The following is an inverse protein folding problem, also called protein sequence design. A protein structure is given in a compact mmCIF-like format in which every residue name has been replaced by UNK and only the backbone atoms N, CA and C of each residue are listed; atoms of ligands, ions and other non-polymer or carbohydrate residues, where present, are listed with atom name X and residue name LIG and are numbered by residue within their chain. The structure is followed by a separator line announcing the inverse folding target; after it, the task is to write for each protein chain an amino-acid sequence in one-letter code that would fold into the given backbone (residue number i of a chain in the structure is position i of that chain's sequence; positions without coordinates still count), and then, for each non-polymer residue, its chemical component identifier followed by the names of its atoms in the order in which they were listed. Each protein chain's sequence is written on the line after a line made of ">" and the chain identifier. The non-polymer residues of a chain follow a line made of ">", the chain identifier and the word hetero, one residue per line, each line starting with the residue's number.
data_IF_718272527932
#
_entry.id   IF_718272527932
#
_cell.length_a   1.000
_cell.length_b   1.000
_cell.length_c   1.000
_cell.angle_alpha   90.00
_cell.angle_beta   90.00
_cell.angle_gamma   90.00
#
_symmetry.space_group_name_H-M   'P 1'
#
loop_
_entity.id
_entity.type
_entity.pdbx_description
1 polymer ?
#
# COMPACT_ATOMS: atom_id res chain seq x y z
N UNK A 1 15.49 -10.59 1.23
CA UNK A 1 16.28 -10.20 -0.69
C UNK A 1 17.97 -9.78 -0.30
N UNK A 2 18.29 -10.77 -1.73
CA UNK A 2 19.46 -10.57 -2.01
C UNK A 2 19.96 -10.43 -3.26
N UNK A 3 20.94 -10.04 -3.51
CA UNK A 3 21.36 -9.53 -5.22
C UNK A 3 21.08 -10.27 -6.54
N UNK A 4 20.83 -11.55 -5.89
CA UNK A 4 20.33 -12.31 -6.88
C UNK A 4 18.73 -12.57 -6.77
N UNK A 5 18.10 -11.88 -6.07
CA UNK A 5 16.64 -11.74 -5.97
C UNK A 5 16.51 -10.13 -7.00
N UNK A 6 17.38 -9.16 -6.81
CA UNK A 6 17.12 -7.90 -7.34
C UNK A 6 17.32 -7.90 -8.45
N UNK A 7 18.36 -8.53 -8.62
CA UNK A 7 18.45 -9.18 -10.36
C UNK A 7 18.02 -9.66 -11.15
N UNK A 8 16.70 -10.54 -10.72
CA UNK A 8 15.51 -11.21 -11.19
C UNK A 8 14.66 -10.37 -11.14
N UNK A 9 14.42 -9.54 -10.25
CA UNK A 9 13.48 -8.53 -11.02
C UNK A 9 14.29 -7.55 -11.51
N UNK A 10 14.68 -6.97 -11.84
CA UNK A 10 15.97 -6.19 -12.78
C UNK A 10 15.45 -7.29 -14.51
N UNK A 11 15.82 -8.22 -14.60
CA UNK A 11 16.13 -8.98 -15.37
C UNK A 11 14.18 -9.29 -15.89
N UNK A 12 13.56 -9.34 -14.91
CA UNK A 12 11.95 -9.58 -15.53
C UNK A 12 11.43 -8.62 -16.26
N UNK A 13 11.98 -7.00 -15.71
CA UNK A 13 11.40 -5.99 -15.81
C UNK A 13 11.92 -5.35 -17.12
N UNK A 14 13.22 -5.73 -17.96
CA UNK A 14 14.24 -4.86 -18.39
C UNK A 14 14.64 -3.77 -18.16
N UNK A 15 14.84 -3.54 -16.75
CA UNK A 15 15.38 -2.03 -16.50
C UNK A 15 16.24 -2.46 -15.62
N UNK A 16 17.06 -1.31 -14.83
CA UNK A 16 18.19 -1.61 -13.53
C UNK A 16 17.22 -0.66 -12.68
N UNK A 17 16.53 -1.09 -11.67
CA UNK A 17 15.87 -0.25 -10.49
C UNK A 17 17.13 0.93 -9.53
N UNK A 18 16.24 2.03 -9.46
CA UNK A 18 17.05 3.29 -8.81
C UNK A 18 18.02 3.19 -7.59
N UNK A 19 19.02 3.28 -7.52
CA UNK A 19 20.29 2.97 -6.82
C UNK A 19 20.01 2.96 -5.56
N UNK A 20 18.95 4.04 -4.92
CA UNK A 20 18.63 4.43 -3.44
C UNK A 20 17.53 2.95 -2.83
N UNK A 21 16.81 2.73 -3.95
CA UNK A 21 15.19 1.99 -3.71
C UNK A 21 16.46 0.34 -3.72
N UNK A 22 17.76 -0.12 -5.38
CA UNK A 22 18.35 -1.27 -4.59
C UNK A 22 19.08 -1.26 -3.39
N UNK A 23 19.79 -0.32 -3.19
CA UNK A 23 20.03 -0.16 -1.70
C UNK A 23 19.46 -0.71 -0.37
N UNK A 24 18.49 0.41 -0.66
CA UNK A 24 16.95 -0.17 0.31
C UNK A 24 16.87 -1.95 0.40
N UNK A 25 16.30 -2.10 -0.62
CA UNK A 25 16.20 -3.64 -0.80
C UNK A 25 17.14 -4.66 -0.36
N UNK A 26 18.37 -4.01 -0.15
CA UNK A 26 19.49 -5.05 0.16
C UNK A 26 19.94 -5.31 1.55
N UNK A 27 19.16 -3.88 2.41
CA UNK A 27 19.55 -3.52 3.50
C UNK A 27 18.41 -2.98 4.28
N UNK A 28 17.11 -3.82 3.99
CA UNK A 28 15.83 -3.91 4.37
C UNK A 28 15.76 -3.49 5.71
N UNK A 29 14.92 -2.60 6.32
CA UNK A 29 15.63 -1.81 7.63
C UNK A 29 14.35 -2.15 8.70
N UNK A 30 13.62 -3.07 8.41
CA UNK A 30 12.39 -3.66 9.03
C UNK A 30 12.34 -5.24 9.18
N UNK A 31 12.85 -5.52 10.31
CA UNK A 31 13.28 -7.45 10.51
C UNK A 31 11.77 -7.83 10.81
N UNK A 32 11.16 -7.73 11.31
CA UNK A 32 9.70 -8.20 11.37
C UNK A 32 9.02 -8.30 9.78
N UNK A 33 8.98 -7.84 8.92
CA UNK A 33 8.17 -7.70 8.21
C UNK A 33 9.01 -8.15 6.99
N UNK A 34 10.57 -8.74 7.09
CA UNK A 34 10.90 -9.78 5.62
C UNK A 34 10.39 -10.43 5.46
N UNK A 35 10.59 -10.70 4.12
CA UNK A 35 9.74 -11.72 3.31
C UNK A 35 8.32 -11.64 3.46
N UNK A 36 7.49 -10.34 3.89
CA UNK A 36 5.97 -10.67 4.00
C UNK A 36 5.82 -9.06 3.18
N UNK A 37 4.66 -8.85 2.58
CA UNK A 37 3.69 -8.25 2.00
C UNK A 37 2.46 -7.38 3.05
N UNK A 38 3.05 -7.71 4.56
CA UNK A 38 1.61 -6.81 5.48
C UNK A 38 2.12 -5.59 5.59
N UNK A 39 2.96 -4.85 5.14
CA UNK A 39 3.65 -3.37 5.29
C UNK A 39 3.25 -2.94 3.98
N UNK A 40 3.49 -1.46 4.01
CA UNK A 40 3.38 -0.34 2.99
C UNK A 40 4.73 -0.73 2.00
N UNK A 41 5.69 -0.95 2.52
CA UNK A 41 6.96 -1.25 1.67
C UNK A 41 7.24 -2.51 1.87
N UNK A 42 7.59 -3.55 0.89
CA UNK A 42 7.87 -4.78 0.28
C UNK A 42 9.45 -5.35 -0.02
N UNK A 43 9.55 -6.32 0.79
CA UNK A 43 11.14 -7.41 0.34
C UNK A 43 10.88 -8.71 -0.22
N UNK A 44 9.84 -8.46 -0.75
CA UNK A 44 9.79 -10.08 -0.97
C UNK A 44 9.49 -10.45 -2.45
N UNK A 45 10.81 -10.58 -3.35
CA UNK A 45 10.91 -10.30 -4.75
C UNK A 45 9.85 -10.99 -5.43
N UNK A 46 9.24 -12.47 -4.76
CA UNK A 46 8.38 -13.03 -5.86
C UNK A 46 7.20 -12.34 -5.52
N UNK A 47 6.65 -11.91 -4.79
CA UNK A 47 5.77 -11.01 -4.37
C UNK A 47 5.95 -9.39 -5.25
N UNK A 48 6.70 -8.61 -4.83
CA UNK A 48 6.59 -7.29 -5.95
C UNK A 48 6.99 -7.93 -7.62
N UNK A 49 7.37 -9.12 -7.95
CA UNK A 49 7.32 -9.26 -9.25
C UNK A 49 5.86 -9.80 -9.85
N UNK A 50 5.32 -10.46 -9.24
CA UNK A 50 3.72 -11.34 -9.39
C UNK A 50 3.14 -10.15 -9.37
N UNK A 51 3.48 -9.08 -8.00
CA UNK A 51 2.01 -7.85 -8.25
C UNK A 51 2.46 -6.64 -8.80
N UNK A 52 3.86 -6.95 -9.62
CA UNK A 52 3.99 -5.73 -10.47
C UNK A 52 3.70 -6.19 -12.16
N UNK A 53 3.64 -7.66 -12.62
CA UNK A 53 3.19 -8.26 -13.70
C UNK A 53 1.55 -7.89 -13.62
N UNK A 54 0.81 -8.25 -12.50
CA UNK A 54 -0.73 -8.10 -12.52
C UNK A 54 -0.92 -6.56 -12.96
N UNK A 55 -0.45 -5.91 -12.40
CA UNK A 55 -0.49 -4.26 -12.35
C UNK A 55 -0.26 -4.11 -13.59
N UNK A 56 0.27 -4.35 -14.83
CA UNK A 56 0.93 -4.06 -16.20
C UNK A 56 -0.21 -4.84 -17.19
N UNK A 57 -1.05 -5.81 -16.73
CA UNK A 57 -2.27 -6.32 -17.55
C UNK A 57 -3.83 -5.48 -17.60
N UNK A 58 -4.28 -5.52 -17.90
CA UNK A 58 -5.78 -5.03 -17.61
C UNK A 58 -6.56 -5.99 -17.04
N UNK A 59 -7.37 -5.19 -15.79
CA UNK A 59 -7.63 -6.29 -15.37
C UNK A 59 -9.54 -5.53 -15.36
N UNK A 60 -10.33 -6.80 -14.82
CA UNK A 60 -11.91 -5.93 -14.91
C UNK A 60 -12.26 -7.10 -12.89
N UNK A 61 -12.39 -6.16 -12.22
CA UNK A 61 -13.07 -6.58 -11.09
C UNK A 61 -14.38 -5.86 -10.82
N UNK A 62 -15.35 -6.32 -10.75
CA UNK A 62 -16.90 -5.57 -9.74
C UNK A 62 -17.06 -4.35 -10.78
N UNK A 63 -17.29 -5.05 -11.75
CA UNK A 63 -17.56 -4.07 -13.36
C UNK A 63 -16.87 -2.47 -13.28
N UNK A 64 -15.56 -2.48 -12.43
CA UNK A 64 -14.38 -1.31 -12.91
C UNK A 64 -13.22 -2.28 -13.41
N UNK A 65 -13.25 -1.26 -14.58
CA UNK A 65 -11.58 -1.99 -15.61
C UNK A 65 -10.52 -1.12 -15.08
N UNK A 66 -9.67 -1.84 -14.78
CA UNK A 66 -8.63 -0.78 -14.17
C UNK A 66 -7.60 -1.21 -15.29
N UNK A 67 -6.77 0.11 -15.53
CA UNK A 67 -5.63 0.13 -16.95
C UNK A 67 -4.50 0.06 -16.14
N UNK A 68 -3.78 -1.26 -17.05
CA UNK A 68 -2.38 -0.94 -16.79
C UNK A 68 -1.57 -0.10 -16.18
N UNK A 69 -0.85 -0.36 -15.46
CA UNK A 69 0.46 0.78 -14.83
C UNK A 69 1.47 1.12 -16.15
N UNK A 70 1.88 2.49 -16.19
CA UNK A 70 2.75 2.64 -16.94
C UNK A 70 4.06 2.45 -16.64
N UNK A 71 4.97 1.96 -17.84
CA UNK A 71 5.73 1.03 -17.77
C UNK A 71 7.36 1.71 -17.16
N UNK A 72 7.04 3.03 -16.90
CA UNK A 72 8.23 3.85 -15.79
C UNK A 72 7.85 3.66 -14.39
N UNK A 73 6.43 3.09 -14.17
CA UNK A 73 6.12 3.18 -12.84
C UNK A 73 6.68 1.89 -11.97
N UNK A 74 6.99 1.37 -10.87
CA UNK A 74 7.19 -0.02 -9.63
C UNK A 74 6.55 0.72 -9.04
N UNK A 75 5.62 -0.57 -8.77
CA UNK A 75 5.22 -0.96 -7.33
C UNK A 75 6.30 -1.25 -6.15
N UNK A 76 6.39 -0.43 -5.18
CA UNK A 76 7.40 -1.06 -4.16
C UNK A 76 6.34 -1.24 -2.93
N UNK A 77 5.45 -1.18 -2.63
CA UNK A 77 4.49 -1.71 -1.63
C UNK A 77 3.01 -1.37 -1.68
N UNK A 78 1.88 -2.03 -0.84
CA UNK A 78 0.89 -1.42 -0.43
C UNK A 78 0.31 -1.55 1.11
N UNK A 79 -0.61 -0.48 1.16
CA UNK A 79 -1.11 -0.71 2.54
C UNK A 79 -2.30 -2.00 3.20
N UNK A 80 -2.57 -2.32 2.12
CA UNK A 80 -4.06 -2.95 2.42
C UNK A 80 -5.35 -2.35 2.71
N UNK A 81 -4.93 -1.29 2.59
CA UNK A 81 -6.43 -0.26 2.66
C UNK A 81 -6.79 0.53 1.36
N UNK A 82 -6.26 0.33 0.19
CA UNK A 82 -5.98 0.80 -1.25
C UNK A 82 -5.01 1.83 -1.31
N UNK A 83 -4.14 1.86 -0.58
CA UNK A 83 -2.68 2.57 -0.97
C UNK A 83 -1.56 2.16 -1.61
N UNK A 84 -1.45 2.69 -3.01
CA UNK A 84 -0.16 1.55 -2.98
C UNK A 84 0.76 2.82 -3.93
N UNK A 85 2.53 2.22 -3.56
CA UNK A 85 3.56 3.10 -3.60
C UNK A 85 3.93 2.59 -4.73
N UNK A 86 4.53 3.68 -5.26
CA UNK A 86 5.39 3.45 -6.28
C UNK A 86 6.54 4.13 -6.30
N UNK A 87 7.39 4.12 -7.57
CA UNK A 87 8.66 4.64 -7.54
C UNK A 87 8.42 4.89 -9.21
N UNK A 88 8.97 6.05 -9.68
CA UNK A 88 9.73 6.47 -11.12
C UNK A 88 10.87 6.03 -10.86
N UNK A 89 10.99 4.84 -12.13
CA UNK A 89 12.32 4.46 -12.36
C UNK A 89 13.05 4.85 -13.67
N UNK A 90 12.37 5.93 -14.30
CA UNK A 90 13.31 6.76 -14.94
C UNK A 90 13.64 8.32 -14.29
N UNK A 91 13.28 8.12 -12.81
CA UNK A 91 13.27 9.18 -11.54
C UNK A 91 14.74 8.74 -11.31
N UNK A 92 15.96 9.55 -11.40
CA UNK A 92 17.11 9.53 -10.57
C UNK A 92 16.99 9.69 -8.91
N UNK A 93 16.12 10.51 -8.75
CA UNK A 93 15.35 11.09 -7.88
C UNK A 93 15.51 10.11 -6.54
N UNK A 94 14.53 9.33 -6.82
CA UNK A 94 13.74 8.11 -6.79
C UNK A 94 12.53 8.67 -5.97
N UNK A 95 11.56 9.33 -6.18
CA UNK A 95 10.56 9.93 -5.67
C UNK A 95 9.17 9.24 -5.94
N UNK A 96 8.66 8.72 -4.77
CA UNK A 96 7.42 8.10 -4.33
C UNK A 96 6.40 8.50 -4.67
N UNK A 97 5.71 7.86 -5.10
CA UNK A 97 4.32 8.13 -6.24
C UNK A 97 3.02 7.07 -5.36
N UNK A 98 2.24 7.95 -4.83
CA UNK A 98 1.18 7.53 -4.53
C UNK A 98 -0.32 7.24 -5.57
N UNK A 99 -1.02 5.56 -5.09
CA UNK A 99 -1.89 5.24 -6.42
C UNK A 99 -3.16 4.35 -5.59
N UNK A 100 -4.16 5.55 -5.61
CA UNK A 100 -4.69 4.90 -4.66
C UNK A 100 -6.00 3.77 -5.83
N UNK A 101 -6.29 2.77 -4.90
CA UNK A 101 -7.38 2.04 -5.47
C UNK A 101 -7.03 1.43 -6.94
N UNK A 102 -5.99 1.57 -7.25
CA UNK A 102 -5.23 1.00 -8.80
C UNK A 102 -6.22 1.93 -9.84
N UNK A 103 -5.96 3.20 -9.36
CA UNK A 103 -6.56 4.38 -10.40
C UNK A 103 -5.36 5.06 -11.05
N UNK A 104 -4.88 4.66 -12.17
CA UNK A 104 -3.48 5.24 -12.64
C UNK A 104 -3.67 6.41 -13.11
N UNK A 105 -5.00 6.98 -13.21
CA UNK A 105 -5.14 8.27 -13.81
C UNK A 105 -4.93 9.73 -12.76
N UNK A 106 -4.78 9.26 -11.29
CA UNK A 106 -4.47 9.58 -9.88
C UNK A 106 -3.41 9.28 -9.20
N UNK A 107 -2.65 8.74 -10.35
CA UNK A 107 -0.58 8.40 -9.37
C UNK A 107 -0.23 9.80 -9.34
N UNK A 108 -0.08 10.37 -8.02
CA UNK A 108 0.78 11.53 -8.04
C UNK A 108 1.82 11.16 -6.65
N UNK A 109 2.53 12.30 -7.05
CA UNK A 109 3.81 12.02 -5.93
C UNK A 109 2.98 12.19 -4.33
N UNK A 110 3.94 11.57 -3.88
CA UNK A 110 3.86 11.52 -1.90
C UNK A 110 4.65 12.91 -1.66
N UNK A 111 3.59 13.53 -0.89
CA UNK A 111 4.14 15.07 -0.34
C UNK A 111 4.64 14.99 0.91
N UNK A 112 5.50 15.59 1.16
CA UNK A 112 6.05 15.64 2.67
C UNK A 112 5.38 16.91 3.35
N UNK A 113 5.90 17.55 4.38
CA UNK A 113 5.37 18.60 5.35
C UNK A 113 5.81 20.27 4.64
N UNK A 114 6.02 19.76 3.98
CA UNK A 114 6.76 21.03 2.81
C UNK A 114 5.92 21.14 1.66
N UNK A 115 4.71 20.48 1.16
CA UNK A 115 4.25 20.10 0.05
C UNK A 115 4.92 20.02 -1.34
N UNK A 116 6.74 19.32 -1.21
CA UNK A 116 7.55 18.20 -1.91
C UNK A 116 7.88 17.28 -2.18
N UNK A 117 7.63 16.46 -3.71
CA UNK A 117 7.24 15.38 -3.52
C UNK A 117 8.72 14.50 -2.66
N UNK A 118 8.30 13.93 -2.37
CA UNK A 118 9.50 12.43 -1.07
C UNK A 118 10.08 11.95 -1.88
N UNK A 119 11.27 11.85 -1.77
CA UNK A 119 11.92 10.46 -2.14
C UNK A 119 12.19 9.64 -1.31
N UNK A 120 12.48 8.50 -1.49
CA UNK A 120 12.37 7.14 -1.18
C UNK A 120 13.24 6.66 0.33
N UNK A 121 13.77 7.74 0.32
CA UNK A 121 14.95 7.45 1.48
C UNK A 121 13.60 8.52 2.84
N UNK A 122 13.66 9.55 2.24
CA UNK A 122 12.54 10.82 3.21
C UNK A 122 11.48 9.90 4.05
N UNK A 123 10.62 9.47 2.50
CA UNK A 123 9.33 8.40 2.94
C UNK A 123 9.61 7.17 3.79
N UNK A 124 10.39 6.77 3.78
CA UNK A 124 11.27 5.60 4.61
C UNK A 124 11.25 6.31 5.69
N UNK A 125 12.32 7.31 6.39
CA UNK A 125 12.51 7.37 7.18
C UNK A 125 11.67 7.70 8.34
N UNK A 126 10.28 8.87 7.77
CA UNK A 126 9.22 9.23 8.09
C UNK A 126 8.56 7.70 8.52
N UNK A 127 8.39 6.52 7.84
CA UNK A 127 7.60 5.71 8.22
C UNK A 127 8.30 5.19 9.62
N UNK A 128 9.99 5.17 9.67
CA UNK A 128 10.28 4.16 10.15
C UNK A 128 10.35 4.94 12.31
N UNK A 129 10.10 6.44 11.85
CA UNK A 129 9.89 7.55 12.63
C UNK A 129 8.84 7.43 13.34
N UNK A 130 7.72 6.93 12.53
CA UNK A 130 5.73 6.26 12.97
C UNK A 130 6.31 5.70 13.80
N UNK A 131 6.64 4.03 13.02
CA UNK A 131 6.78 3.01 13.79
C UNK A 131 7.78 3.47 15.31
N UNK A 132 8.60 3.72 15.15
CA UNK A 132 9.28 4.43 16.54
C UNK A 132 8.60 4.94 17.75
N UNK A 133 8.19 6.14 17.07
CA UNK A 133 6.81 6.45 17.54
C UNK A 133 5.91 5.78 18.32
N UNK A 134 4.92 4.79 18.10
CA UNK A 134 4.19 4.06 18.05
C UNK A 134 4.59 2.71 19.21
N UNK A 135 6.28 3.10 19.69
CA UNK A 135 7.08 2.05 20.68
C UNK A 135 7.33 0.47 19.84
N UNK A 136 7.02 0.65 18.60
CA UNK A 136 7.60 -0.46 17.58
C UNK A 136 8.98 -0.78 17.60
N UNK A 137 9.29 -1.81 17.97
CA UNK A 137 10.92 -2.42 17.88
C UNK A 137 11.36 -2.78 16.42
N UNK A 138 11.94 -2.01 15.35
CA UNK A 138 12.04 -2.43 13.92
C UNK A 138 13.04 -3.82 14.04
N UNK A 139 13.80 -3.72 14.99
CA UNK A 139 15.04 -4.80 15.04
C UNK A 139 14.36 -6.11 15.50
N UNK A 140 13.35 -6.19 15.99
CA UNK A 140 12.39 -7.33 16.22
C UNK A 140 13.18 -8.20 15.16
N UNK A 141 12.17 -9.49 15.17
CA UNK A 141 12.16 -10.58 14.48
C UNK A 141 10.75 -11.02 14.27
N UNK A 142 9.80 -10.44 15.74
CA UNK A 142 8.10 -10.87 15.95
C UNK A 142 7.80 -9.17 15.59
N UNK A 143 6.70 -9.26 14.70
CA UNK A 143 5.74 -8.15 14.42
C UNK A 143 5.31 -7.79 15.48
N UNK A 144 4.74 -6.61 16.20
CA UNK A 144 3.96 -5.96 17.32
C UNK A 144 2.74 -6.85 17.31
N UNK A 145 1.88 -7.04 18.45
CA UNK A 145 1.06 -7.45 18.53
C UNK A 145 0.05 -6.17 18.11
N UNK A 146 -0.89 -6.69 17.54
CA UNK A 146 -2.25 -5.67 16.95
C UNK A 146 -3.00 -5.06 18.09
N UNK A 147 -2.90 -4.22 19.09
CA UNK A 147 -3.93 -3.94 20.18
C UNK A 147 -5.12 -3.09 19.36
N UNK A 148 -5.74 -3.82 18.72
CA UNK A 148 -7.10 -3.19 18.12
C UNK A 148 -7.69 -2.16 19.05
N UNK A 149 -7.69 -1.69 19.06
CA UNK A 149 -8.33 -0.35 20.37
C UNK A 149 -9.49 -0.62 20.40
N UNK A 150 -9.95 -0.82 21.73
CA UNK A 150 -11.42 -1.10 21.80
C UNK A 150 -12.14 0.40 21.39
N UNK A 151 -11.87 1.00 20.85
CA UNK A 151 -12.27 2.51 20.40
C UNK A 151 -12.83 2.31 18.91
N UNK A 152 -11.87 1.54 17.94
CA UNK A 152 -12.46 1.06 16.92
C UNK A 152 -13.92 0.04 16.55
N UNK A 153 -13.68 -0.65 17.87
CA UNK A 153 -14.59 -2.13 17.96
C UNK A 153 -16.01 -1.21 18.41
N UNK A 154 -16.27 -0.55 19.29
CA UNK A 154 -17.04 0.32 19.78
C UNK A 154 -17.38 0.99 18.66
N UNK A 155 -17.22 2.13 18.02
CA UNK A 155 -17.19 3.13 16.68
C UNK A 155 -17.81 1.72 15.77
N UNK A 156 -17.05 0.96 14.94
CA UNK A 156 -17.48 0.29 13.93
C UNK A 156 -18.99 -0.81 14.06
N UNK A 157 -19.10 -0.78 15.26
CA UNK A 157 -20.46 -1.82 15.97
C UNK A 157 -21.93 -1.03 16.32
N UNK A 158 -21.24 0.77 16.71
CA UNK A 158 -22.65 2.03 16.72
C UNK A 158 -22.77 2.05 15.55
N UNK A 159 -21.53 2.00 14.38
CA UNK A 159 -22.11 2.79 12.88
C UNK A 159 -22.88 1.09 12.21
N UNK A 160 -22.60 0.13 12.54
CA UNK A 160 -23.30 -1.37 12.25
C UNK A 160 -25.11 -1.14 12.66
N UNK A 161 -25.02 -0.25 14.14
CA UNK A 161 -25.97 -0.70 14.50
C UNK A 161 -26.93 0.41 13.88
N UNK A 162 -26.51 1.78 13.84
CA UNK A 162 -27.41 2.84 12.82
C UNK A 162 -27.50 2.81 11.76
N UNK A 163 -26.55 1.89 10.74
CA UNK A 163 -27.13 1.51 9.03
C UNK A 163 -28.17 -0.01 9.54
N UNK A 164 -28.51 -0.56 10.58
CA UNK A 164 -29.70 -1.55 10.68
C UNK A 164 -30.57 -0.93 11.02
N UNK A 165 -31.13 0.33 11.72
CA UNK A 165 -31.42 1.26 12.18
C UNK A 165 -32.36 1.76 10.81
N UNK A 166 -31.41 2.25 10.16
CA UNK A 166 -31.87 3.38 9.20
C UNK A 166 -32.22 2.01 7.91
N UNK A 167 -32.31 1.47 7.62
CA UNK A 167 -32.42 -0.06 6.91
C UNK A 167 -34.09 -0.25 7.24
N UNK A 168 -33.97 -0.31 8.45
CA UNK A 168 -35.29 -1.28 9.56
C UNK A 168 -36.24 0.09 9.30
N UNK A 169 -35.45 1.39 9.19
CA UNK A 169 -36.65 2.45 8.90
C UNK A 169 -37.22 2.64 7.52
N UNK A 170 -36.43 2.55 6.96
CA UNK A 170 -36.58 2.47 4.78
C UNK A 170 -37.87 1.67 4.69
N UNK A 171 -37.44 0.30 5.52
CA UNK A 171 -38.09 -0.82 5.30
C UNK A 171 -39.65 -0.73 5.64
N UNK A 172 -39.95 -0.22 7.26
CA UNK A 172 -41.23 0.04 7.54
C UNK A 172 -41.90 1.61 7.01
N UNK A 173 -41.50 2.48 6.29
CA UNK A 173 -41.99 3.45 6.08
C UNK A 173 -42.23 3.15 4.38
N UNK A 174 -41.51 2.07 3.61
CA UNK A 174 -42.24 1.79 2.69
C UNK A 174 -43.25 0.56 2.42
N UNK A 175 -43.22 -0.14 3.78
CA UNK A 175 -44.86 -0.81 4.21
C UNK A 175 -45.63 0.11 4.29
N UNK A 176 -45.52 0.84 4.89
CA UNK A 176 -46.18 1.94 5.63
C UNK A 176 -47.08 2.27 4.13
N UNK A 177 -46.05 3.09 3.40
CA UNK A 177 -46.36 4.09 1.72
C UNK A 177 -47.20 2.68 0.90
N UNK A 178 -46.88 1.69 0.88
CA UNK A 178 -47.58 -0.05 0.16
C UNK A 178 -48.82 -0.33 0.52
N UNK A 179 -49.35 0.22 1.71
CA UNK A 179 -50.32 -0.34 2.61
C UNK A 179 -50.13 -1.56 2.52
N UNK A 180 -49.20 -2.39 3.10
CA UNK A 180 -49.06 -4.04 3.64
C UNK A 180 -48.81 -3.70 5.06
#
# INVERSE_FOLDING_TARGET
>A
MNESDVKRIEDRFDFSLPSDYRHLLLHFPVRFSSGTTDQPLWDNADALIARNQELRTERKSLGVTYQPLPENFFLIGEDGAGWQFLIDICDERCVVHIMEFERVDEIGPSLGDGGQPERIADWLHKYLLDLKNDGIDITSSTAPEYKMGWGCIIEGLGLCLLLALVISLMVAGIESLTGR
#
